data_IF_793115590341
#
_entry.id   IF_793115590341
#
_cell.length_a   1.000
_cell.length_b   1.000
_cell.length_c   1.000
_cell.angle_alpha   90.00
_cell.angle_beta   90.00
_cell.angle_gamma   90.00
#
_symmetry.space_group_name_H-M   'P 1'
#
loop_
_entity.id
_entity.type
_entity.pdbx_description
1 polymer ?
#
# COMPACT_ATOMS: atom_id res chain seq x y z
N UNK A 1 -29.08 -58.62 4.15
CA UNK A 1 -28.32 -57.75 3.21
C UNK A 1 -28.42 -56.33 3.71
N UNK A 2 -27.32 -55.56 4.71
CA UNK A 2 -27.28 -54.54 4.96
C UNK A 2 -26.17 -53.61 4.09
N UNK A 3 -27.11 -52.55 3.51
CA UNK A 3 -26.44 -51.41 2.17
C UNK A 3 -25.55 -50.63 3.01
N UNK A 4 -24.60 -50.52 3.22
CA UNK A 4 -23.53 -49.72 3.45
C UNK A 4 -23.50 -48.40 2.92
N UNK A 5 -24.14 -47.75 3.35
CA UNK A 5 -23.61 -46.34 2.75
C UNK A 5 -22.66 -45.65 2.84
N UNK A 6 -21.98 -45.91 1.87
CA UNK A 6 -20.92 -44.72 1.41
C UNK A 6 -20.67 -43.34 2.47
N UNK A 7 -19.95 -42.80 2.99
CA UNK A 7 -19.47 -41.83 3.54
C UNK A 7 -19.11 -41.24 2.32
N UNK A 8 -19.45 -39.76 1.88
CA UNK A 8 -19.21 -38.88 0.76
C UNK A 8 -17.83 -38.52 1.06
N UNK A 9 -16.44 -38.83 0.13
CA UNK A 9 -15.25 -38.39 0.56
C UNK A 9 -15.29 -36.55 0.58
N UNK A 10 -14.23 -36.50 1.37
CA UNK A 10 -14.19 -34.98 1.95
C UNK A 10 -13.66 -34.03 0.57
N UNK A 11 -14.27 -32.93 0.01
CA UNK A 11 -13.87 -31.93 -0.85
C UNK A 11 -12.15 -31.91 -0.29
N UNK A 12 -11.89 -32.08 -1.80
CA UNK A 12 -10.59 -31.78 -1.73
C UNK A 12 -10.24 -30.36 -1.70
N UNK A 13 -9.10 -30.15 -1.18
CA UNK A 13 -8.52 -28.79 -1.05
C UNK A 13 -8.19 -28.05 -2.29
N UNK A 14 -8.69 -28.42 -3.71
CA UNK A 14 -8.03 -28.19 -4.56
C UNK A 14 -8.38 -27.05 -5.29
N UNK A 15 -9.64 -26.71 -5.04
CA UNK A 15 -10.45 -25.74 -5.93
C UNK A 15 -11.58 -25.08 -4.52
N UNK A 16 -10.82 -24.61 -3.26
CA UNK A 16 -11.61 -23.75 -2.53
C UNK A 16 -11.27 -22.33 -3.22
N UNK A 17 -12.62 -21.58 -3.38
CA UNK A 17 -12.35 -20.24 -3.56
C UNK A 17 -11.56 -18.92 -2.60
N UNK A 18 -10.78 -18.18 -3.24
CA UNK A 18 -10.21 -17.29 -2.19
C UNK A 18 -11.40 -16.45 -0.99
N UNK A 19 -12.67 -16.52 -1.43
CA UNK A 19 -13.15 -16.07 -0.55
C UNK A 19 -13.67 -17.39 0.52
N UNK A 20 -13.66 -18.25 0.37
CA UNK A 20 -13.81 -18.72 0.90
C UNK A 20 -12.61 -19.26 1.90
N UNK A 21 -12.13 -19.97 1.37
CA UNK A 21 -10.26 -19.80 2.26
C UNK A 21 -9.85 -18.39 3.08
N UNK A 22 -10.84 -17.13 2.97
CA UNK A 22 -10.75 -15.92 3.80
C UNK A 22 -11.33 -16.24 4.57
N UNK A 23 -12.93 -16.65 5.03
CA UNK A 23 -13.74 -16.46 5.30
C UNK A 23 -12.93 -17.66 6.66
N UNK A 24 -12.22 -19.02 5.75
CA UNK A 24 -11.76 -19.77 7.00
C UNK A 24 -10.81 -19.38 7.73
N UNK A 25 -10.00 -18.92 7.25
CA UNK A 25 -8.38 -18.38 7.90
C UNK A 25 -9.05 -16.88 8.88
N UNK A 26 -10.40 -16.00 8.44
CA UNK A 26 -10.81 -15.21 9.76
C UNK A 26 -11.67 -16.07 10.76
N UNK A 27 -12.01 -16.90 10.76
CA UNK A 27 -12.57 -17.76 11.76
C UNK A 27 -11.55 -18.56 12.37
N UNK A 28 -10.34 -18.92 12.41
CA UNK A 28 -9.56 -19.71 12.69
C UNK A 28 -8.89 -19.24 14.28
N UNK A 29 -8.85 -19.84 14.99
CA UNK A 29 -7.89 -19.67 16.02
C UNK A 29 -6.75 -20.04 15.90
N UNK A 30 -5.75 -18.70 16.23
CA UNK A 30 -4.93 -19.14 16.19
C UNK A 30 -3.52 -19.37 17.27
N UNK A 31 -4.30 -19.76 18.47
CA UNK A 31 -4.11 -19.86 19.67
C UNK A 31 -2.61 -19.11 20.12
N UNK A 32 -2.14 -18.11 19.90
CA UNK A 32 -1.57 -17.44 20.13
C UNK A 32 -0.24 -17.20 19.60
N UNK A 33 -0.45 -18.04 18.04
CA UNK A 33 0.86 -18.36 17.33
C UNK A 33 1.99 -19.00 18.08
N UNK A 34 1.79 -19.95 19.31
CA UNK A 34 3.19 -20.82 19.32
C UNK A 34 3.11 -21.79 18.62
N UNK A 35 3.91 -22.67 18.43
CA UNK A 35 4.72 -23.62 17.79
C UNK A 35 3.50 -24.57 17.52
N UNK A 36 3.33 -24.93 18.37
CA UNK A 36 2.05 -26.05 18.90
C UNK A 36 0.43 -25.88 18.36
N UNK A 37 0.05 -24.38 18.57
CA UNK A 37 -0.64 -23.85 17.86
C UNK A 37 -1.18 -23.50 16.67
N UNK A 38 0.08 -23.27 16.17
CA UNK A 38 -0.11 -22.59 14.32
C UNK A 38 0.11 -24.48 13.35
N UNK A 39 1.22 -25.49 14.67
CA UNK A 39 0.98 -26.68 13.85
C UNK A 39 -0.72 -27.16 13.60
N UNK A 40 -1.35 -26.81 14.80
CA UNK A 40 -2.89 -27.37 15.15
C UNK A 40 -3.66 -26.49 14.17
N UNK A 41 -3.12 -25.15 14.01
CA UNK A 41 -4.10 -24.25 12.88
C UNK A 41 -3.83 -24.89 11.63
N UNK A 42 -2.36 -25.20 10.83
CA UNK A 42 -2.45 -26.28 9.43
C UNK A 42 -2.88 -27.37 9.25
N UNK A 43 -2.99 -28.30 10.59
CA UNK A 43 -4.11 -29.45 10.40
C UNK A 43 -5.55 -29.18 10.17
N UNK A 44 -5.72 -28.27 10.91
CA UNK A 44 -7.52 -27.44 11.26
C UNK A 44 -7.82 -27.36 9.43
N UNK A 45 -6.52 -26.47 9.13
CA UNK A 45 -6.57 -26.32 7.43
C UNK A 45 -7.08 -27.67 6.29
N UNK A 46 -6.41 -28.31 6.95
CA UNK A 46 -6.14 -29.95 6.05
C UNK A 46 -4.86 -29.26 5.11
N UNK A 47 -3.90 -28.79 5.75
CA UNK A 47 -2.73 -28.53 5.08
C UNK A 47 -1.70 -29.58 5.46
N UNK A 48 -0.78 -30.09 4.87
CA UNK A 48 0.69 -30.39 5.32
C UNK A 48 1.56 -29.35 6.51
N UNK A 49 1.81 -30.10 7.54
CA UNK A 49 2.86 -29.12 8.64
C UNK A 49 4.39 -29.87 7.82
N UNK A 50 4.95 -28.96 7.94
CA UNK A 50 6.80 -29.66 8.24
C UNK A 50 7.24 -28.92 8.75
N UNK A 51 8.35 -29.48 9.38
CA UNK A 51 9.20 -28.77 10.45
C UNK A 51 10.22 -27.27 9.84
N UNK A 52 9.71 -27.01 8.77
CA UNK A 52 10.62 -25.79 7.97
C UNK A 52 8.81 -25.10 7.85
N UNK A 53 9.44 -23.47 7.21
CA UNK A 53 8.74 -22.51 6.69
C UNK A 53 7.70 -22.66 6.06
N UNK A 54 7.61 -23.80 4.81
CA UNK A 54 7.00 -24.24 4.18
C UNK A 54 5.60 -25.39 4.28
N UNK A 55 4.41 -24.71 4.16
CA UNK A 55 3.30 -25.55 4.60
C UNK A 55 2.43 -25.89 2.99
N UNK A 56 2.19 -27.18 3.00
CA UNK A 56 1.47 -27.91 1.81
C UNK A 56 -0.04 -27.35 1.46
N UNK A 57 -0.40 -26.92 0.60
CA UNK A 57 -1.53 -26.30 0.68
C UNK A 57 -2.43 -27.56 -0.24
N UNK A 58 -2.07 -27.82 -1.15
CA UNK A 58 -1.63 -28.69 -2.53
C UNK A 58 -2.35 -27.75 -3.38
N UNK A 59 -3.22 -26.19 -3.48
CA UNK A 59 -3.14 -25.40 -4.17
C UNK A 59 -2.72 -25.46 -5.43
N UNK A 60 -3.71 -24.90 -6.47
CA UNK A 60 -2.83 -24.35 -7.59
C UNK A 60 -2.00 -23.38 -7.56
N UNK A 61 -2.34 -22.76 -6.49
CA UNK A 61 -1.33 -21.00 -6.38
C UNK A 61 -0.14 -21.45 -5.86
N UNK A 62 -0.26 -22.38 -5.49
CA UNK A 62 1.36 -23.04 -4.40
C UNK A 62 1.35 -23.15 -2.68
N UNK A 63 2.15 -23.31 -2.15
CA UNK A 63 1.96 -23.72 -0.51
C UNK A 63 2.37 -22.32 -0.44
N UNK A 64 1.92 -22.39 1.27
CA UNK A 64 1.87 -21.56 2.26
C UNK A 64 3.16 -21.20 2.35
N UNK A 65 3.35 -20.48 3.35
CA UNK A 65 4.99 -19.60 3.99
C UNK A 65 4.44 -19.65 5.51
N UNK A 66 5.18 -20.29 6.76
CA UNK A 66 5.18 -19.48 8.18
C UNK A 66 6.42 -18.20 7.88
N UNK A 67 6.24 -17.13 8.39
CA UNK A 67 7.80 -16.77 9.06
C UNK A 67 7.79 -16.83 10.49
N UNK A 68 8.75 -17.29 10.87
CA UNK A 68 9.18 -17.50 11.95
C UNK A 68 9.59 -16.32 12.61
N UNK A 69 9.40 -16.39 14.12
CA UNK A 69 10.19 -14.78 14.51
C UNK A 69 11.80 -15.34 14.57
N UNK A 70 12.38 -13.93 14.12
CA UNK A 70 13.31 -13.58 13.80
C UNK A 70 14.29 -12.71 14.93
N UNK A 71 15.10 -12.26 14.47
CA UNK A 71 15.90 -11.47 15.24
C UNK A 71 15.25 -9.58 14.98
N UNK A 72 15.02 -9.62 13.67
CA UNK A 72 14.08 -8.12 14.00
C UNK A 72 12.40 -8.01 15.04
N UNK A 73 11.91 -8.89 14.71
CA UNK A 73 10.42 -9.81 15.46
C UNK A 73 10.60 -9.97 17.17
N UNK A 74 11.19 -10.24 17.81
CA UNK A 74 11.72 -10.60 18.74
C UNK A 74 11.31 -9.70 19.66
N UNK A 75 11.46 -8.45 19.25
CA UNK A 75 11.38 -7.17 20.12
C UNK A 75 9.66 -6.76 19.74
N UNK A 76 8.92 -7.35 19.18
CA UNK A 76 7.67 -7.00 18.89
C UNK A 76 6.62 -8.31 19.74
N UNK A 77 7.23 -9.41 19.75
CA UNK A 77 6.39 -10.53 20.46
C UNK A 77 6.63 -11.05 22.01
N UNK A 78 5.50 -11.54 22.05
CA UNK A 78 5.23 -11.78 23.91
C UNK A 78 5.31 -13.64 23.79
N UNK A 79 5.64 -14.33 22.79
CA UNK A 79 5.64 -15.75 23.11
C UNK A 79 5.38 -16.54 21.60
N UNK A 80 4.90 -15.60 20.77
CA UNK A 80 4.28 -15.99 19.70
C UNK A 80 6.51 -16.48 18.76
N UNK A 81 6.32 -17.94 18.36
CA UNK A 81 6.98 -18.19 17.16
C UNK A 81 6.83 -18.66 16.23
N UNK A 82 5.52 -17.46 15.41
CA UNK A 82 5.86 -17.26 14.05
C UNK A 82 4.84 -15.86 13.99
N UNK A 83 5.14 -15.05 13.37
CA UNK A 83 4.42 -13.78 12.90
C UNK A 83 3.42 -13.67 11.63
N UNK A 84 3.52 -14.76 10.79
CA UNK A 84 2.78 -14.88 9.73
C UNK A 84 2.62 -15.93 9.64
N UNK A 85 1.54 -16.42 8.79
CA UNK A 85 0.86 -17.45 7.87
C UNK A 85 0.69 -16.84 6.74
N UNK A 86 1.53 -16.90 5.54
CA UNK A 86 1.14 -15.95 4.42
C UNK A 86 0.46 -17.22 2.95
N UNK A 87 -0.48 -16.82 2.63
CA UNK A 87 -0.94 -18.04 1.43
C UNK A 87 -1.00 -17.23 0.00
N UNK A 88 -0.41 -17.38 -0.82
CA UNK A 88 -0.06 -17.21 -2.34
C UNK A 88 -1.33 -17.43 -2.73
N UNK A 89 -1.92 -16.47 -3.51
CA UNK A 89 -3.73 -17.15 -3.95
C UNK A 89 -4.06 -16.65 -5.39
N UNK A 90 -2.82 -15.54 -6.04
CA UNK A 90 -2.79 -15.85 -7.77
C UNK A 90 -1.06 -16.00 -8.17
N UNK A 91 -0.89 -16.31 -9.37
CA UNK A 91 0.25 -16.11 -9.67
C UNK A 91 0.07 -15.02 -11.29
N UNK A 92 0.85 -13.83 -11.31
CA UNK A 92 0.72 -13.14 -12.72
C UNK A 92 1.91 -13.12 -13.13
N UNK A 93 2.09 -12.72 -13.92
CA UNK A 93 3.12 -11.44 -15.08
C UNK A 93 4.32 -10.87 -13.97
N UNK A 94 5.65 -11.27 -14.07
CA UNK A 94 6.23 -9.91 -13.24
C UNK A 94 5.55 -8.13 -12.91
N UNK A 95 5.27 -8.27 -14.56
CA UNK A 95 4.98 -6.40 -14.87
C UNK A 95 4.08 -5.67 -13.88
N UNK A 96 4.08 -4.79 -13.78
CA UNK A 96 2.98 -3.88 -12.59
C UNK A 96 2.07 -3.65 -12.78
N UNK A 97 1.15 -3.67 -14.36
CA UNK A 97 -0.08 -3.94 -14.99
C UNK A 97 -0.60 -5.18 -14.47
N UNK A 98 -0.04 -5.73 -14.87
CA UNK A 98 -0.46 -7.90 -14.28
C UNK A 98 -0.49 -7.93 -12.72
N UNK A 99 0.49 -7.17 -12.21
CA UNK A 99 0.00 -7.39 -10.89
C UNK A 99 -0.88 -6.46 -9.96
N UNK A 100 -1.06 -5.43 -10.13
CA UNK A 100 -1.78 -4.59 -10.00
C UNK A 100 -3.58 -5.02 -10.59
N UNK A 101 -4.00 -5.54 -11.46
CA UNK A 101 -4.50 -5.75 -12.02
C UNK A 101 -5.32 -7.77 -11.06
N UNK A 102 -4.25 -8.30 -11.01
CA UNK A 102 -4.25 -9.70 -10.17
C UNK A 102 -4.60 -9.39 -8.52
N UNK A 103 -3.97 -8.10 -8.06
CA UNK A 103 -4.47 -7.43 -6.64
C UNK A 103 -5.51 -6.70 -6.56
N UNK A 104 -6.00 -6.20 -7.71
CA UNK A 104 -7.23 -5.57 -7.70
C UNK A 104 -8.58 -6.32 -7.58
N UNK A 105 -8.43 -7.91 -8.41
CA UNK A 105 -9.79 -8.98 -8.45
C UNK A 105 -9.63 -9.44 -7.30
N UNK A 106 -8.19 -9.58 -6.79
CA UNK A 106 -8.89 -10.44 -5.05
C UNK A 106 -9.24 -9.77 -4.11
N UNK A 107 -9.08 -8.12 -4.56
CA UNK A 107 -9.65 -7.28 -3.45
C UNK A 107 -10.78 -7.33 -3.47
N UNK A 108 -11.46 -7.38 -4.55
CA UNK A 108 -13.15 -7.83 -4.93
C UNK A 108 -13.60 -8.68 -4.59
N UNK A 109 -13.26 -9.40 -5.06
CA UNK A 109 -13.78 -10.96 -4.45
C UNK A 109 -13.44 -10.83 -2.75
N UNK A 110 -12.42 -10.85 -2.35
CA UNK A 110 -12.42 -10.91 -0.59
C UNK A 110 -13.09 -9.42 0.04
N UNK A 111 -13.29 -8.40 -0.55
CA UNK A 111 -14.23 -6.97 -0.38
C UNK A 111 -15.89 -7.84 -0.07
N UNK A 112 -16.09 -8.60 -1.19
CA UNK A 112 -17.57 -9.09 -1.30
C UNK A 112 -17.61 -10.04 -0.81
N UNK A 113 -17.05 -10.58 0.17
CA UNK A 113 -16.90 -12.12 1.34
C UNK A 113 -16.83 -11.17 2.30
N UNK A 114 -16.10 -10.44 3.32
CA UNK A 114 -15.75 -10.36 4.55
C UNK A 114 -16.09 -8.24 4.47
N UNK A 115 -16.74 -8.18 3.68
CA UNK A 115 -17.28 -6.68 3.53
C UNK A 115 -15.78 -5.51 3.44
N UNK A 116 -16.22 -4.55 3.86
CA UNK A 116 -14.84 -3.47 3.43
C UNK A 116 -13.58 -4.00 4.21
N UNK A 117 -12.49 -3.42 4.05
CA UNK A 117 -11.24 -3.43 5.23
C UNK A 117 -11.19 -2.70 5.91
N UNK A 118 -10.72 -2.70 7.06
CA UNK A 118 -11.23 -1.69 7.98
C UNK A 118 -9.65 -0.45 7.64
N UNK A 119 -8.23 -1.46 6.96
CA UNK A 119 -7.34 -0.26 7.33
C UNK A 119 -6.98 -1.00 5.67
N UNK A 120 -6.53 0.38 4.89
CA UNK A 120 -5.93 0.49 3.44
C UNK A 120 -4.77 0.97 3.25
N UNK A 121 -3.65 0.22 2.75
CA UNK A 121 -2.54 1.60 2.45
C UNK A 121 -1.50 0.81 1.69
N UNK A 122 0.08 1.80 1.92
CA UNK A 122 0.73 1.07 0.79
C UNK A 122 2.10 1.33 1.98
N UNK A 123 2.81 0.29 2.04
CA UNK A 123 4.27 -0.20 3.19
C UNK A 123 5.54 0.92 2.45
N UNK A 124 5.40 1.46 0.77
CA UNK A 124 6.63 2.10 0.29
C UNK A 124 7.80 0.94 0.28
N UNK A 125 8.79 1.48 1.06
CA UNK A 125 10.36 0.12 0.75
C UNK A 125 9.97 -0.80 1.50
N UNK A 126 9.46 -0.87 2.50
CA UNK A 126 9.74 -1.29 3.72
C UNK A 126 8.16 -1.78 4.26
N UNK A 127 8.02 -2.94 4.10
CA UNK A 127 6.77 -3.67 4.82
C UNK A 127 7.46 -4.00 6.21
N UNK A 128 6.07 -4.58 7.11
CA UNK A 128 6.65 -4.95 8.57
C UNK A 128 7.61 -5.86 8.66
N UNK A 129 8.60 -5.56 9.78
CA UNK A 129 9.94 -6.25 10.03
C UNK A 129 10.83 -6.80 8.53
N UNK A 130 11.06 -5.11 8.30
CA UNK A 130 12.35 -4.93 7.39
C UNK A 130 11.88 -5.69 6.25
N UNK A 131 10.75 -6.38 5.92
CA UNK A 131 10.30 -7.15 4.89
C UNK A 131 10.53 -6.16 3.32
N UNK A 132 11.26 -6.81 1.93
CA UNK A 132 11.82 -6.12 1.46
C UNK A 132 10.23 -6.01 0.06
N UNK A 133 9.46 -4.63 0.30
CA UNK A 133 8.64 -4.85 -0.71
C UNK A 133 9.00 -4.84 -2.28
N UNK A 134 7.72 -5.12 -3.06
CA UNK A 134 8.02 -5.51 -4.72
C UNK A 134 8.28 -4.35 -4.99
N UNK A 135 9.00 -4.72 -6.13
CA UNK A 135 9.18 -3.41 -7.23
C UNK A 135 7.95 -2.81 -7.88
N UNK A 136 7.33 -3.19 -7.74
CA UNK A 136 5.72 -2.83 -8.42
C UNK A 136 5.07 -2.39 -8.07
N UNK A 137 5.07 -2.66 -6.56
CA UNK A 137 4.47 -1.63 -5.34
C UNK A 137 4.15 -2.56 -4.21
N UNK A 138 3.63 -1.98 -3.27
CA UNK A 138 3.49 -2.55 -1.65
C UNK A 138 2.06 -2.30 -1.40
N UNK A 139 0.71 -2.61 -2.14
CA UNK A 139 -0.53 -2.04 -1.16
C UNK A 139 -1.07 -3.02 -0.70
N UNK A 140 -1.66 -3.08 0.39
CA UNK A 140 -2.62 -3.85 1.68
C UNK A 140 -3.67 -3.28 1.85
N UNK A 141 -4.26 -4.64 2.10
CA UNK A 141 -5.56 -3.93 2.69
C UNK A 141 -5.79 -5.02 4.00
N UNK A 142 -6.54 -4.41 4.90
CA UNK A 142 -6.46 -5.57 6.37
C UNK A 142 -8.34 -5.38 6.71
N UNK A 143 -8.50 -6.56 7.15
CA UNK A 143 -9.78 -6.92 7.77
C UNK A 143 -9.00 -7.16 9.81
N UNK A 144 -8.93 -6.44 10.11
CA UNK A 144 -8.58 -6.46 11.42
C UNK A 144 -8.94 -6.92 12.41
N UNK A 145 -8.92 -7.62 13.14
CA UNK A 145 -9.19 -8.24 14.65
C UNK A 145 -8.48 -8.22 15.85
N UNK A 146 -9.71 -8.38 17.24
CA UNK A 146 -9.06 -8.62 18.35
C UNK A 146 -7.21 -8.89 18.26
N UNK A 147 -7.12 -9.88 18.12
CA UNK A 147 -5.93 -11.02 18.33
C UNK A 147 -5.46 -11.05 16.84
N UNK A 148 -6.23 -10.91 15.71
CA UNK A 148 -5.67 -11.56 14.84
C UNK A 148 -5.95 -11.07 13.62
N UNK A 149 -5.10 -10.49 12.42
CA UNK A 149 -5.41 -9.63 11.40
C UNK A 149 -4.93 -10.25 9.94
N UNK A 150 -6.59 -10.57 9.48
CA UNK A 150 -6.18 -10.84 7.62
C UNK A 150 -6.02 -9.93 6.71
N UNK A 151 -4.80 -10.01 6.10
CA UNK A 151 -4.30 -8.97 5.26
C UNK A 151 -4.05 -9.61 3.69
N UNK A 152 -4.78 -8.42 2.62
CA UNK A 152 -4.59 -8.90 1.40
C UNK A 152 -3.04 -8.01 1.04
N UNK A 153 -1.93 -8.72 0.83
CA UNK A 153 -0.46 -7.62 0.21
C UNK A 153 0.04 -8.23 -0.66
N UNK A 154 0.80 -6.95 -1.28
CA UNK A 154 1.82 -7.22 -2.69
C UNK A 154 3.02 -8.36 -2.22
N UNK A 155 2.97 -9.33 -3.25
CA UNK A 155 3.39 -10.04 -3.32
C UNK A 155 4.82 -10.77 -5.01
N UNK A 156 5.44 -10.98 -4.66
CA UNK A 156 6.63 -11.72 -5.34
C UNK A 156 6.06 -12.12 -6.71
N UNK A 157 5.04 -12.57 -6.82
CA UNK A 157 4.46 -13.59 -7.69
C UNK A 157 3.27 -13.47 -8.28
N UNK A 158 2.52 -12.51 -7.54
CA UNK A 158 0.84 -11.69 -7.21
C UNK A 158 0.41 -11.56 -5.73
N UNK A 159 -0.51 -11.39 -5.56
CA UNK A 159 -1.34 -11.52 -4.00
C UNK A 159 -0.91 -12.18 -3.20
N UNK A 160 -1.13 -12.41 -2.42
CA UNK A 160 -0.93 -12.81 -0.86
C UNK A 160 -2.43 -12.78 0.07
N UNK A 161 -2.43 -13.71 0.64
CA UNK A 161 -3.27 -13.29 1.99
C UNK A 161 -2.70 -13.77 3.14
N UNK A 162 -2.34 -13.22 4.26
CA UNK A 162 -1.66 -13.27 5.49
C UNK A 162 -2.78 -13.07 6.41
N UNK A 163 -2.26 -14.08 7.52
CA UNK A 163 -2.85 -14.08 8.75
C UNK A 163 -1.79 -13.90 9.54
N UNK A 164 -1.95 -12.62 10.38
CA UNK A 164 -0.48 -12.50 11.53
C UNK A 164 -1.39 -12.09 12.87
N UNK A 165 -0.45 -12.16 13.84
CA UNK A 165 -1.31 -11.54 15.35
C UNK A 165 -1.28 -10.05 14.89
N UNK A 166 -2.68 -9.23 15.42
CA UNK A 166 -2.80 -7.73 15.40
C UNK A 166 -1.63 -7.11 16.26
N UNK A 167 -1.39 -7.69 17.66
CA UNK A 167 -0.65 -6.45 18.00
C UNK A 167 0.98 -7.06 17.44
N UNK A 168 1.59 -7.80 17.27
CA UNK A 168 3.36 -7.24 17.01
C UNK A 168 3.30 -6.69 15.29
N UNK A 169 2.02 -6.82 14.47
CA UNK A 169 1.82 -6.42 13.79
C UNK A 169 1.57 -4.96 13.66
N UNK A 170 1.27 -4.20 14.30
CA UNK A 170 0.91 -2.64 14.42
C UNK A 170 1.67 -2.26 15.53
N UNK A 171 2.73 -2.93 16.38
CA UNK A 171 3.57 -2.79 16.81
C UNK A 171 4.84 -2.53 16.03
N UNK A 172 5.04 -2.82 14.86
CA UNK A 172 5.81 -2.49 13.98
C UNK A 172 5.44 -1.08 13.56
N UNK A 173 4.28 -0.90 13.22
CA UNK A 173 3.88 0.70 12.12
C UNK A 173 4.60 1.70 13.22
N UNK A 174 3.94 1.55 14.66
CA UNK A 174 4.30 2.37 15.66
C UNK A 174 6.04 3.13 15.78
N UNK A 175 6.66 2.33 16.12
CA UNK A 175 8.12 2.02 16.46
C UNK A 175 9.14 2.41 15.58
N UNK A 176 8.44 1.83 14.18
CA UNK A 176 8.69 2.84 12.80
C UNK A 176 9.11 4.39 12.67
N UNK A 177 8.08 5.30 13.51
CA UNK A 177 7.74 6.41 12.73
C UNK A 177 8.47 7.08 13.69
N UNK A 178 8.58 7.25 14.71
CA UNK A 178 8.90 7.94 15.70
C UNK A 178 10.38 9.21 15.04
N UNK A 179 10.06 10.22 13.94
CA UNK A 179 10.90 11.11 13.56
C UNK A 179 12.31 10.67 12.84
N UNK A 180 12.34 9.38 12.80
CA UNK A 180 14.04 8.92 11.59
C UNK A 180 13.57 9.36 9.97
N UNK A 181 13.87 9.80 9.58
CA UNK A 181 13.81 10.36 8.28
C UNK A 181 13.44 8.76 7.62
N UNK A 182 12.66 8.34 6.54
CA UNK A 182 12.46 7.22 5.59
C UNK A 182 12.09 5.74 6.78
N UNK A 183 11.95 6.08 7.83
CA UNK A 183 11.68 5.34 8.78
C UNK A 183 10.22 4.37 8.21
N UNK A 184 9.34 5.35 7.64
CA UNK A 184 8.36 5.03 6.87
C UNK A 184 8.26 5.74 5.49
N UNK A 185 7.55 4.83 4.47
CA UNK A 185 7.69 5.27 2.98
C UNK A 185 6.55 5.02 2.21
N UNK A 186 5.71 4.62 2.83
CA UNK A 186 4.40 4.78 2.33
C UNK A 186 3.37 5.72 2.48
N UNK A 187 1.95 5.34 2.85
CA UNK A 187 0.61 5.69 3.34
C UNK A 187 -0.39 4.56 4.14
N UNK A 188 -0.83 5.56 5.02
CA UNK A 188 -1.47 4.94 6.17
C UNK A 188 -3.11 4.81 5.91
N UNK A 189 -3.91 4.22 5.55
CA UNK A 189 -5.76 4.93 5.37
C UNK A 189 -6.47 4.09 6.59
N UNK A 190 -6.93 4.93 7.65
CA UNK A 190 -8.10 3.47 8.14
C UNK A 190 -9.30 4.74 7.65
N UNK A 191 -10.61 3.65 7.95
CA UNK A 191 -11.91 4.31 7.89
C UNK A 191 -12.55 4.02 9.16
N UNK A 192 -13.58 4.74 9.83
CA UNK A 192 -14.47 4.83 10.98
C UNK A 192 -15.18 3.19 11.02
N UNK A 193 -14.24 2.27 11.99
CA UNK A 193 -14.76 1.13 11.98
C UNK A 193 -14.68 0.55 13.39
N UNK A 194 -15.47 0.01 13.89
CA UNK A 194 -15.41 -0.90 15.51
C UNK A 194 -13.55 -1.22 15.85
N UNK A 195 -13.58 -2.18 14.74
CA UNK A 195 -12.46 -3.29 14.53
C UNK A 195 -11.69 -2.27 14.93
N UNK A 196 -11.03 -1.03 14.66
CA UNK A 196 -9.85 -0.13 14.78
C UNK A 196 -9.82 0.27 16.49
N UNK A 197 -10.98 -0.50 17.12
CA UNK A 197 -10.60 0.27 18.68
C UNK A 197 -8.58 -0.04 19.10
N UNK A 198 -8.25 0.87 19.90
CA UNK A 198 -6.93 0.90 20.22
C UNK A 198 -5.97 0.45 19.32
N UNK A 199 -6.45 1.04 17.71
CA UNK A 199 -5.18 1.26 16.70
C UNK A 199 -4.84 2.34 16.98
N UNK A 200 -3.06 1.71 17.03
CA UNK A 200 -2.28 3.23 17.19
C UNK A 200 -1.85 3.59 15.47
N UNK A 201 -1.55 4.87 15.38
CA UNK A 201 -1.26 5.58 14.53
C UNK A 201 0.67 5.55 14.13
N UNK A 202 1.17 4.99 13.05
CA UNK A 202 2.39 5.14 12.65
C UNK A 202 2.77 6.96 13.40
N UNK A 203 4.37 6.89 13.95
CA UNK A 203 4.88 8.18 13.77
C UNK A 203 5.08 9.05 12.18
N UNK A 204 4.74 9.66 11.99
CA UNK A 204 5.59 10.99 10.49
C UNK A 204 6.71 10.78 11.15
N UNK A 205 7.74 11.04 9.78
CA UNK A 205 8.85 11.96 9.82
C UNK A 205 8.81 13.27 9.08
N UNK A 206 9.80 14.09 8.65
CA UNK A 206 9.71 16.03 8.28
C UNK A 206 11.17 15.42 7.63
N UNK A 207 11.14 15.85 5.98
CA UNK A 207 11.83 16.36 5.01
C UNK A 207 12.59 17.20 5.95
N UNK A 208 14.22 17.21 5.77
CA UNK A 208 15.17 18.45 6.07
C UNK A 208 15.77 18.62 4.89
N UNK A 209 15.84 18.14 3.67
CA UNK A 209 16.88 18.15 2.59
C UNK A 209 15.93 17.98 1.17
N UNK A 210 16.51 18.88 0.04
CA UNK A 210 15.81 18.42 -1.27
C UNK A 210 15.78 17.39 -1.81
N UNK A 211 17.17 16.66 -1.33
CA UNK A 211 17.13 15.40 -1.57
C UNK A 211 16.29 14.43 -0.86
N UNK A 212 15.96 14.59 0.30
CA UNK A 212 15.37 13.75 1.16
C UNK A 212 13.90 13.92 0.26
N UNK A 213 13.35 15.00 0.13
CA UNK A 213 11.64 14.81 -0.54
C UNK A 213 11.96 14.16 -1.96
N UNK A 214 12.77 14.65 -3.01
CA UNK A 214 13.32 14.57 -4.20
C UNK A 214 13.00 12.74 -3.91
N UNK A 215 14.06 12.18 -3.17
CA UNK A 215 13.99 10.45 -2.80
C UNK A 215 12.64 9.82 -3.10
N UNK A 216 11.86 10.63 -1.94
CA UNK A 216 10.47 10.07 -1.25
C UNK A 216 9.69 10.06 -2.45
N UNK A 217 9.83 11.74 -3.02
CA UNK A 217 8.37 11.47 -4.30
C UNK A 217 8.93 10.56 -5.37
N UNK A 218 9.94 10.17 -5.25
CA UNK A 218 10.50 9.37 -6.65
C UNK A 218 10.39 7.89 -6.75
N UNK A 219 10.00 7.79 -5.04
CA UNK A 219 9.87 6.48 -4.89
C UNK A 219 8.46 6.28 -4.82
N UNK A 220 7.50 7.36 -4.39
CA UNK A 220 6.19 7.34 -4.13
C UNK A 220 5.43 7.55 -5.68
N UNK A 221 5.98 8.21 -6.16
CA UNK A 221 5.86 8.08 -8.03
C UNK A 221 5.69 7.41 -8.39
N UNK A 222 6.80 6.29 -8.40
CA UNK A 222 7.28 5.30 -9.45
C UNK A 222 6.36 3.99 -9.29
N UNK A 223 5.58 3.85 -7.60
CA UNK A 223 4.97 2.93 -7.48
C UNK A 223 3.42 2.93 -7.82
N UNK A 224 2.70 4.67 -8.09
CA UNK A 224 1.64 5.00 -7.77
C UNK A 224 0.32 4.71 -8.63
N UNK A 225 0.97 4.50 -10.15
CA UNK A 225 -0.19 4.00 -10.89
C UNK A 225 -0.82 2.80 -10.28
N UNK A 226 0.36 1.38 -10.09
CA UNK A 226 0.09 0.33 -9.79
C UNK A 226 -0.39 0.04 -8.47
N UNK A 227 -0.36 1.18 -7.26
CA UNK A 227 -0.45 0.80 -6.36
C UNK A 227 -2.66 1.47 -6.25
N UNK A 228 -2.60 2.47 -7.07
CA UNK A 228 -3.91 3.12 -7.39
C UNK A 228 -4.74 2.02 -8.36
N UNK A 229 -4.02 1.51 -9.32
CA UNK A 229 -4.64 0.59 -9.61
C UNK A 229 -5.25 -0.54 -9.00
N UNK A 230 -4.59 -1.53 -8.38
CA UNK A 230 -4.41 -2.65 -7.49
C UNK A 230 -5.60 -2.18 -5.86
N UNK A 231 -5.35 -0.94 -5.71
CA UNK A 231 -6.68 -0.27 -4.47
C UNK A 231 -7.54 0.36 -4.67
N UNK A 232 -8.05 0.46 -6.57
CA UNK A 232 -8.84 1.29 -7.30
C UNK A 232 -9.39 2.55 -5.87
N UNK A 233 -8.43 3.13 -6.20
CA UNK A 233 -8.62 4.39 -5.38
C UNK A 233 -8.01 5.11 -6.07
N UNK A 234 -8.18 5.98 -7.03
CA UNK A 234 -7.99 6.96 -7.47
C UNK A 234 -7.56 7.93 -6.47
N UNK A 235 -6.40 8.72 -6.52
CA UNK A 235 -5.38 10.19 -5.91
C UNK A 235 -5.43 10.79 -6.46
N UNK A 236 -6.03 12.40 -5.89
CA UNK A 236 -5.56 13.56 -6.15
C UNK A 236 -5.12 13.91 -4.70
N UNK A 237 -3.71 14.65 -5.29
CA UNK A 237 -2.28 15.51 -3.84
C UNK A 237 -2.48 16.85 -4.93
N UNK A 238 -2.92 17.85 -4.21
CA UNK A 238 -3.01 18.99 -4.55
C UNK A 238 -1.72 19.44 -3.65
N UNK A 239 -0.50 19.84 -4.27
CA UNK A 239 0.81 20.37 -3.36
C UNK A 239 0.97 21.71 -3.57
N UNK A 240 0.85 22.34 -2.21
CA UNK A 240 1.18 23.90 -1.85
C UNK A 240 2.38 23.78 -1.93
N UNK A 241 2.69 25.43 -1.65
CA UNK A 241 4.38 26.05 -1.07
C UNK A 241 4.49 27.00 -0.81
N UNK A 242 4.70 27.04 0.65
CA UNK A 242 4.97 28.78 1.21
C UNK A 242 6.22 29.29 0.32
N UNK A 243 5.29 30.76 -0.17
CA UNK A 243 5.97 31.75 -0.79
C UNK A 243 6.11 32.95 -0.42
N UNK A 244 7.31 33.74 -0.27
CA UNK A 244 7.33 34.57 0.67
C UNK A 244 6.59 36.11 -0.35
N UNK A 245 5.87 36.52 0.48
CA UNK A 245 4.90 37.46 -0.13
C UNK A 245 4.25 37.37 -1.20
N UNK A 246 3.82 35.56 -1.37
CA UNK A 246 2.75 34.86 -1.55
C UNK A 246 1.61 33.85 -1.35
N UNK A 247 1.78 34.09 -0.34
CA UNK A 247 1.33 32.89 1.36
C UNK A 247 1.77 31.49 0.64
N UNK A 248 0.69 30.35 0.57
CA UNK A 248 1.19 29.17 0.34
C UNK A 248 -0.38 28.59 -1.26
N UNK A 249 0.07 29.51 -2.62
CA UNK A 249 -0.36 28.66 -3.52
C UNK A 249 -0.58 27.22 -3.57
N UNK A 250 -1.32 26.68 -4.38
CA UNK A 250 -1.26 25.38 -5.02
C UNK A 250 -0.66 24.97 -6.20
N UNK A 251 1.13 24.24 -6.22
CA UNK A 251 2.27 24.57 -7.27
C UNK A 251 1.97 23.64 -8.28
N UNK A 252 1.52 22.11 -7.94
CA UNK A 252 1.24 21.12 -8.50
C UNK A 252 0.19 20.34 -7.79
N UNK A 253 -0.89 19.65 -8.66
CA UNK A 253 -1.55 18.43 -8.72
C UNK A 253 -1.11 17.52 -9.52
N UNK A 254 -0.97 16.20 -8.17
CA UNK A 254 -0.42 15.10 -8.83
C UNK A 254 -1.99 13.87 -8.93
N UNK A 255 -2.43 13.44 -9.79
CA UNK A 255 -3.57 12.89 -9.92
C UNK A 255 -3.18 11.61 -10.77
N UNK A 256 -3.46 10.36 -10.16
CA UNK A 256 -3.74 9.07 -10.17
C UNK A 256 -4.73 8.50 -10.08
N UNK A 257 -5.60 8.42 -11.31
CA UNK A 257 -6.49 7.23 -11.64
C UNK A 257 -5.89 6.51 -12.47
N UNK A 258 -6.35 5.80 -13.83
CA UNK A 258 -5.76 5.07 -14.52
C UNK A 258 -4.06 5.10 -15.08
N UNK A 259 -4.71 6.39 -15.29
CA UNK A 259 -2.75 6.88 -15.17
C UNK A 259 -2.32 8.36 -14.23
N UNK A 260 -0.97 8.17 -14.29
CA UNK A 260 -0.57 9.37 -13.44
C UNK A 260 -0.56 10.47 -14.35
N UNK A 261 -0.97 11.74 -14.17
CA UNK A 261 -0.93 12.97 -14.62
C UNK A 261 -0.47 14.05 -13.54
N UNK A 262 0.82 14.57 -14.05
CA UNK A 262 1.35 15.74 -13.13
C UNK A 262 1.31 17.28 -13.71
N UNK A 263 0.16 18.05 -12.48
CA UNK A 263 -0.08 19.23 -13.56
C UNK A 263 0.56 20.63 -12.67
N UNK A 264 1.29 21.85 -13.65
CA UNK A 264 1.60 22.35 -12.55
C UNK A 264 1.10 23.91 -12.62
N UNK A 265 0.88 24.82 -11.82
CA UNK A 265 0.34 26.13 -11.86
C UNK A 265 1.26 27.26 -12.00
N UNK A 266 2.24 26.98 -12.66
CA UNK A 266 3.19 27.63 -12.44
C UNK A 266 3.18 29.00 -13.93
N UNK A 267 3.15 30.04 -12.97
CA UNK A 267 3.06 31.40 -13.95
C UNK A 267 4.11 32.11 -14.95
N UNK A 268 5.30 31.71 -14.11
CA UNK A 268 6.64 32.33 -14.15
C UNK A 268 7.75 31.17 -14.32
N UNK A 269 7.76 29.56 -14.46
CA UNK A 269 9.00 29.18 -14.87
C UNK A 269 9.96 29.58 -15.88
N UNK A 270 11.07 30.07 -15.76
CA UNK A 270 11.50 30.26 -16.81
C UNK A 270 12.43 29.00 -17.61
N UNK A 271 11.56 28.83 -19.11
CA UNK A 271 12.02 27.27 -19.68
C UNK A 271 11.36 26.32 -19.21
N UNK A 272 10.01 26.20 -18.94
CA UNK A 272 9.19 24.48 -19.02
C UNK A 272 9.89 23.31 -19.68
N UNK A 273 9.89 23.58 -20.58
CA UNK A 273 10.34 22.22 -21.65
C UNK A 273 11.61 22.31 -20.98
N UNK A 274 12.41 22.88 -21.00
CA UNK A 274 13.78 22.26 -20.36
C UNK A 274 13.73 21.35 -19.00
N UNK A 275 12.34 21.93 -18.29
CA UNK A 275 12.16 20.94 -17.20
C UNK A 275 11.75 19.50 -17.15
N UNK A 276 11.16 19.10 -18.59
CA UNK A 276 10.21 18.08 -18.85
C UNK A 276 8.63 18.62 -18.71
N UNK A 277 8.41 19.72 -18.73
CA UNK A 277 6.80 19.51 -18.80
C UNK A 277 6.75 19.77 -20.45
N UNK A 278 5.24 19.37 -20.65
CA UNK A 278 4.19 19.32 -21.62
C UNK A 278 3.27 20.62 -21.16
N UNK A 279 2.74 20.82 -22.44
CA UNK A 279 2.16 21.71 -22.49
C UNK A 279 0.12 20.87 -22.12
N UNK A 280 -1.06 21.91 -21.73
CA UNK A 280 -2.19 21.54 -21.76
C UNK A 280 -2.36 20.82 -22.97
N UNK A 281 -1.99 21.39 -24.37
CA UNK A 281 -2.78 20.39 -25.23
C UNK A 281 -2.00 19.50 -26.08
N UNK A 282 -0.74 19.10 -25.32
CA UNK A 282 -0.11 17.80 -25.62
C UNK A 282 -0.42 16.93 -24.53
N UNK A 283 -1.17 17.20 -23.75
CA UNK A 283 -1.37 16.32 -22.90
C UNK A 283 -2.84 16.86 -22.05
N UNK A 284 -4.04 16.66 -22.86
CA UNK A 284 -5.53 16.93 -22.96
C UNK A 284 -5.98 16.20 -21.52
N UNK A 285 -6.13 16.97 -20.45
CA UNK A 285 -6.80 16.49 -19.07
C UNK A 285 -6.38 15.77 -18.20
N UNK A 286 -6.37 16.75 -17.03
CA UNK A 286 -6.11 15.45 -15.58
C UNK A 286 -7.88 15.25 -15.67
N UNK A 287 -8.06 14.04 -14.31
CA UNK A 287 -9.17 13.39 -14.64
C UNK A 287 -10.35 14.77 -13.56
N UNK A 288 -9.30 15.97 -12.86
CA UNK A 288 -10.00 17.13 -12.04
C UNK A 288 -10.44 17.85 -13.00
N UNK A 289 -11.51 18.89 -13.07
CA UNK A 289 -11.63 19.96 -13.57
C UNK A 289 -11.39 21.36 -12.30
N UNK A 290 -10.13 22.25 -13.24
CA UNK A 290 -10.14 23.21 -12.26
C UNK A 290 -10.89 24.52 -12.88
N UNK A 291 -11.21 25.65 -12.39
CA UNK A 291 -11.78 26.56 -12.62
C UNK A 291 -10.90 27.55 -13.27
N UNK A 292 -11.97 28.09 -14.65
CA UNK A 292 -11.00 28.87 -15.75
C UNK A 292 -9.38 29.63 -15.35
N UNK A 293 -9.72 30.42 -14.31
CA UNK A 293 -8.98 31.19 -14.02
C UNK A 293 -7.81 30.37 -12.95
N UNK A 294 -7.54 29.74 -13.06
CA UNK A 294 -6.40 28.75 -12.23
C UNK A 294 -6.49 27.26 -12.84
N UNK A 295 -6.51 27.41 -14.02
CA UNK A 295 -6.15 25.89 -14.86
C UNK A 295 -4.65 26.09 -14.95
N UNK A 296 -4.31 24.74 -14.71
CA UNK A 296 -2.96 24.16 -14.92
C UNK A 296 -2.14 24.30 -16.36
N UNK A 297 -1.26 25.15 -16.68
CA UNK A 297 -0.66 25.28 -18.38
C UNK A 297 0.23 24.24 -18.89
N UNK A 298 1.06 23.56 -17.43
CA UNK A 298 2.24 22.90 -17.66
C UNK A 298 1.29 21.43 -17.41
N UNK A 299 1.68 20.12 -18.00
CA UNK A 299 1.60 18.60 -17.69
C UNK A 299 2.77 17.61 -17.84
N UNK A 300 2.51 16.75 -17.34
CA UNK A 300 3.16 15.72 -17.55
C UNK A 300 2.00 14.45 -17.71
N UNK A 301 1.68 13.59 -18.90
CA UNK A 301 1.42 12.46 -18.57
C UNK A 301 2.20 11.31 -18.59
N UNK A 302 2.18 10.51 -17.12
CA UNK A 302 3.29 10.21 -17.08
C UNK A 302 3.37 8.38 -17.30
N UNK A 303 2.17 8.02 -17.46
CA UNK A 303 2.21 7.05 -18.19
C UNK A 303 0.88 6.21 -17.01
N UNK A 304 0.74 4.90 -17.16
CA UNK A 304 0.05 4.07 -16.66
C UNK A 304 1.41 2.95 -15.39
N UNK A 305 0.48 1.55 -15.14
CA UNK A 305 1.69 0.97 -14.15
C UNK A 305 2.96 0.31 -14.48
N UNK A 306 4.07 0.81 -14.20
CA UNK A 306 4.97 0.62 -14.59
C UNK A 306 6.07 1.29 -15.57
N UNK A 307 5.30 2.59 -16.36
CA UNK A 307 5.97 3.58 -16.99
C UNK A 307 6.56 4.33 -16.41
N UNK A 308 6.29 5.55 -15.13
CA UNK A 308 6.56 6.41 -14.82
C UNK A 308 8.09 6.52 -14.13
N UNK A 309 8.85 7.23 -14.91
CA UNK A 309 10.34 7.26 -14.21
C UNK A 309 10.18 8.32 -13.16
N UNK A 310 10.04 7.89 -11.88
CA UNK A 310 9.73 8.66 -10.27
C UNK A 310 10.70 9.25 -10.15
N UNK A 311 11.91 9.31 -10.11
CA UNK A 311 13.04 10.01 -10.21
C UNK A 311 13.32 11.02 -11.37
N UNK A 312 12.47 11.34 -12.42
CA UNK A 312 12.66 12.46 -12.93
C UNK A 312 11.51 13.29 -13.14
N UNK A 313 10.43 12.78 -12.87
CA UNK A 313 9.29 13.54 -12.45
C UNK A 313 9.31 14.04 -11.20
N UNK A 314 10.41 13.46 -9.92
CA UNK A 314 10.72 14.07 -8.44
C UNK A 314 11.21 15.02 -8.92
N UNK A 315 12.67 15.18 -9.75
CA UNK A 315 13.40 15.76 -9.95
C UNK A 315 12.88 17.28 -10.73
N UNK A 316 11.59 16.93 -11.56
CA UNK A 316 11.08 18.15 -12.51
C UNK A 316 10.31 19.23 -11.11
N UNK A 317 9.63 18.34 -10.18
CA UNK A 317 8.99 18.79 -9.44
C UNK A 317 9.46 19.75 -8.28
N UNK A 318 10.70 19.15 -7.94
CA UNK A 318 11.65 20.18 -7.27
C UNK A 318 11.99 21.32 -7.58
N UNK A 319 12.82 21.12 -9.11
CA UNK A 319 13.38 22.18 -9.72
C UNK A 319 12.79 23.03 -10.13
N UNK A 320 10.83 22.57 -10.32
CA UNK A 320 9.86 23.52 -10.19
C UNK A 320 9.30 24.35 -8.90
N UNK A 321 9.26 23.62 -8.01
CA UNK A 321 9.49 24.31 -6.63
C UNK A 321 10.16 25.51 -6.47
N UNK A 322 11.22 25.11 -6.27
CA UNK A 322 12.24 25.75 -6.33
C UNK A 322 12.46 26.87 -7.35
N UNK A 323 12.40 27.25 -8.82
CA UNK A 323 12.04 27.70 -9.29
C UNK A 323 10.90 29.29 -9.10
N UNK A 324 9.59 28.56 -8.72
CA UNK A 324 8.99 29.33 -7.71
C UNK A 324 8.74 30.06 -6.62
N UNK A 325 10.31 29.96 -5.97
CA UNK A 325 10.65 30.65 -5.47
C UNK A 325 10.53 29.50 -3.76
N UNK A 326 10.09 28.38 -3.78
CA UNK A 326 9.78 27.85 -2.47
C UNK A 326 11.49 27.57 -2.20
N UNK A 327 12.17 28.08 -0.41
CA UNK A 327 13.29 27.95 -0.23
C UNK A 327 13.82 26.81 0.47
N UNK A 328 12.79 26.06 1.17
CA UNK A 328 13.10 25.19 1.95
C UNK A 328 12.47 23.46 1.57
N UNK A 329 12.21 22.55 1.87
CA UNK A 329 11.96 21.14 1.68
C UNK A 329 10.21 21.44 2.46
N UNK A 330 10.82 22.44 3.72
CA UNK A 330 9.69 22.16 4.57
C UNK A 330 7.98 23.07 4.56
N UNK A 331 8.37 24.09 3.11
CA UNK A 331 7.60 24.89 2.75
C UNK A 331 6.80 24.25 1.59
N UNK A 332 7.28 22.95 1.28
CA UNK A 332 6.00 22.50 0.10
C UNK A 332 4.71 21.64 1.06
N UNK A 333 3.80 21.44 0.86
CA UNK A 333 3.02 20.75 1.70
C UNK A 333 1.77 20.12 1.12
N UNK A 334 1.38 18.80 1.70
CA UNK A 334 -0.11 18.13 1.14
C UNK A 334 -1.26 18.82 1.29
N UNK A 335 -2.07 19.09 0.45
CA UNK A 335 -3.28 19.95 0.58
C UNK A 335 -3.67 18.94 1.55
N UNK A 336 -4.98 19.11 2.32
CA UNK A 336 -6.18 18.49 3.64
C UNK A 336 -6.95 17.29 2.81
N UNK A 337 -7.40 17.90 1.50
CA UNK A 337 -7.76 17.35 0.34
C UNK A 337 -7.55 15.69 -0.14
N UNK A 338 -5.85 15.73 -0.57
CA UNK A 338 -5.45 14.19 -0.26
C UNK A 338 -5.74 13.89 1.04
N UNK A 339 -5.86 13.67 2.09
CA UNK A 339 -6.57 13.16 3.48
C UNK A 339 -7.73 12.38 3.25
N UNK A 340 -8.79 12.62 2.23
CA UNK A 340 -9.60 11.59 2.16
C UNK A 340 -9.87 10.61 0.64
N UNK A 341 -9.69 9.58 1.02
CA UNK A 341 -9.98 8.69 -0.54
C UNK A 341 -10.70 7.72 0.04
N UNK A 342 -12.07 8.20 -0.41
CA UNK A 342 -13.49 7.22 -0.52
C UNK A 342 -13.82 7.32 0.85
N UNK A 343 -14.46 6.12 1.44
CA UNK A 343 -14.10 6.15 3.13
C UNK A 343 -13.23 6.33 4.02
N UNK A 344 -12.26 6.47 3.38
CA UNK A 344 -10.81 5.81 4.38
C UNK A 344 -9.92 7.78 4.60
N UNK A 345 -9.55 7.78 5.78
CA UNK A 345 -8.77 9.17 6.12
C UNK A 345 -7.31 8.67 6.13
N UNK A 346 -6.57 9.26 5.30
CA UNK A 346 -5.24 8.53 4.86
C UNK A 346 -4.07 9.50 5.28
N UNK A 347 -3.16 9.20 5.41
CA UNK A 347 -1.87 9.79 5.77
C UNK A 347 -0.62 9.43 5.07
N UNK A 348 0.29 10.63 4.19
CA UNK A 348 1.10 9.91 3.19
C UNK A 348 2.44 10.36 3.79
N UNK A 349 2.87 9.02 5.15
CA UNK A 349 4.14 9.50 6.29
C UNK A 349 5.04 9.30 5.17
N UNK A 350 5.30 8.56 4.11
CA UNK A 350 6.58 8.29 3.53
C UNK A 350 6.83 9.41 2.46
N UNK A 351 6.19 10.97 2.31
CA UNK A 351 6.67 12.00 1.55
C UNK A 351 7.54 12.89 2.95
N UNK A 352 7.37 12.65 3.66
CA UNK A 352 7.95 13.47 4.74
C UNK A 352 7.90 15.39 4.76
N UNK A 353 6.52 15.30 4.15
CA UNK A 353 5.94 17.06 3.79
C UNK A 353 4.60 16.72 4.87
N UNK A 354 4.49 17.91 5.56
CA UNK A 354 3.10 18.39 6.48
C UNK A 354 2.04 18.60 5.34
N UNK A 355 0.76 18.65 6.28
CA UNK A 355 -0.33 18.52 5.77
C UNK A 355 -0.37 20.14 5.61
N UNK A 356 -1.40 20.84 4.80
CA UNK A 356 -1.54 22.12 4.47
C UNK A 356 -2.20 23.16 5.71
#
# INVERSE_FOLDING_TARGET
>A
MTEQRGSAPPQSATDETLAALAVRLRASETGGWTRDATRALVVRLGWGWSDGPTVATGRSTGDARLRPVGKYEERHVSGEAYVELAVPVRHTAPDAASQAEAFRLAKDELTGALGQPSIMGVYGRLAPFLRAVESWGSPYLRWRGESDTLELRAGRTGPELVLQPTDPAESWFVRQGNGEEHGITGFFGFRTDPSNGGLTFPGGWRAHSWETVTRALAAFLTTLPAETTALRTPMWMPIYGRIEGKGAPILFDIDCGDRLMIAAFADEVVDPASLGWGTAAEHPTTGRPWPDARHPRLRIDAGGPGEPSGQALAETIVATARAMGVRTPEDLLIGTEAGDVGEYRVTYYGLGLSMA
#
